data_IF_842575154505
#
_entry.id   IF_842575154505
#
_cell.length_a   1.000
_cell.length_b   1.000
_cell.length_c   1.000
_cell.angle_alpha   90.00
_cell.angle_beta   90.00
_cell.angle_gamma   90.00
#
_symmetry.space_group_name_H-M   'P 1'
#
loop_
_entity.id
_entity.type
_entity.pdbx_description
1 polymer ?
#
# COMPACT_ATOMS: atom_id res chain seq x y z
N UNK A 1 -21.68 -0.30 -30.83
CA UNK A 1 -21.37 -1.15 -29.26
C UNK A 1 -20.61 -2.73 -29.59
N UNK A 2 -19.51 -1.92 -28.98
CA UNK A 2 -18.56 -3.45 -29.19
C UNK A 2 -18.28 -3.56 -27.60
N UNK A 3 -18.65 -3.96 -27.10
CA UNK A 3 -18.71 -4.82 -25.41
C UNK A 3 -18.44 -6.61 -26.09
N UNK A 4 -17.01 -6.72 -26.46
CA UNK A 4 -16.69 -7.84 -26.47
C UNK A 4 -16.70 -8.22 -25.27
N UNK A 5 -17.36 -9.51 -24.65
CA UNK A 5 -17.24 -10.24 -22.96
C UNK A 5 -16.13 -11.30 -23.37
N UNK A 6 -14.98 -10.53 -23.39
CA UNK A 6 -14.23 -11.73 -22.97
C UNK A 6 -13.36 -11.70 -21.49
N UNK A 7 -14.59 -12.58 -20.90
CA UNK A 7 -14.14 -12.69 -19.31
C UNK A 7 -12.34 -12.78 -19.09
N UNK A 8 -11.49 -11.70 -18.96
CA UNK A 8 -10.40 -11.22 -18.85
C UNK A 8 -9.94 -12.06 -16.92
N UNK A 9 -9.98 -13.08 -17.26
CA UNK A 9 -9.15 -13.92 -15.97
C UNK A 9 -7.99 -12.94 -15.15
N UNK A 10 -7.11 -12.53 -16.24
CA UNK A 10 -6.16 -12.03 -15.67
C UNK A 10 -6.68 -10.18 -15.40
N UNK A 11 -7.64 -9.69 -15.19
CA UNK A 11 -8.33 -8.67 -15.20
C UNK A 11 -8.46 -8.73 -13.60
N UNK A 12 -9.04 -9.96 -13.16
CA UNK A 12 -9.39 -10.24 -11.71
C UNK A 12 -8.40 -10.68 -11.19
N UNK A 13 -7.15 -10.95 -10.92
CA UNK A 13 -5.94 -11.00 -10.66
C UNK A 13 -5.37 -9.70 -10.24
N UNK A 14 -5.25 -8.84 -11.18
CA UNK A 14 -4.48 -7.36 -10.86
C UNK A 14 -5.73 -6.63 -10.37
N UNK A 15 -7.05 -6.53 -9.88
CA UNK A 15 -7.75 -6.31 -9.21
C UNK A 15 -7.51 -6.85 -7.89
N UNK A 16 -7.33 -7.75 -7.81
CA UNK A 16 -6.95 -8.38 -5.94
C UNK A 16 -5.96 -7.84 -5.74
N UNK A 17 -4.93 -8.20 -6.46
CA UNK A 17 -3.40 -7.06 -5.95
C UNK A 17 -3.67 -5.52 -6.03
N UNK A 18 -4.33 -4.79 -6.47
CA UNK A 18 -4.84 -3.72 -6.15
C UNK A 18 -5.47 -3.21 -4.56
N UNK A 19 -6.44 -4.08 -5.02
CA UNK A 19 -7.31 -3.83 -3.70
C UNK A 19 -6.28 -4.37 -2.14
N UNK A 20 -5.84 -5.28 -1.99
CA UNK A 20 -5.05 -5.47 -1.08
C UNK A 20 -3.70 -4.58 -0.64
N UNK A 21 -3.56 -3.81 -1.76
CA UNK A 21 -2.40 -2.74 -1.33
C UNK A 21 -2.87 -1.80 -1.01
N UNK A 22 -4.35 -1.25 -1.40
CA UNK A 22 -4.76 -0.24 -1.16
C UNK A 22 -5.42 -0.34 0.11
N UNK A 23 -5.81 -1.46 0.90
CA UNK A 23 -6.10 -1.78 1.97
C UNK A 23 -5.34 -1.55 2.83
N UNK A 24 -3.71 -1.78 2.67
CA UNK A 24 -2.06 -1.85 3.57
C UNK A 24 -2.14 -0.39 3.50
N UNK A 25 -2.12 0.86 2.18
CA UNK A 25 -1.89 1.92 2.81
C UNK A 25 -2.85 2.31 3.61
N UNK A 26 -4.39 2.12 3.53
CA UNK A 26 -5.42 2.68 4.75
C UNK A 26 -4.56 2.61 5.91
N UNK A 27 -4.15 1.08 6.19
CA UNK A 27 -3.98 0.52 7.47
C UNK A 27 -2.79 1.46 7.94
N UNK A 28 -2.33 1.82 6.77
CA UNK A 28 -0.40 2.48 7.61
C UNK A 28 -0.46 3.85 7.39
N UNK A 29 -1.26 4.34 6.53
CA UNK A 29 -1.89 5.63 7.01
C UNK A 29 -2.62 6.12 7.97
N UNK A 30 -3.43 5.33 8.12
CA UNK A 30 -4.63 5.11 9.44
C UNK A 30 -3.22 5.05 11.03
N UNK A 31 -2.42 4.21 10.62
CA UNK A 31 -1.66 3.76 11.71
C UNK A 31 -0.95 5.18 12.19
N UNK A 32 -0.10 5.43 11.19
CA UNK A 32 0.81 6.69 11.30
C UNK A 32 0.36 7.93 11.26
N UNK A 33 -1.22 8.08 11.43
CA UNK A 33 -2.00 9.46 12.18
C UNK A 33 -2.10 8.97 13.27
N UNK A 34 -2.62 7.79 13.47
CA UNK A 34 -2.95 7.45 14.94
C UNK A 34 -1.50 7.77 16.11
N UNK A 35 -0.66 6.97 15.45
CA UNK A 35 0.66 7.45 16.27
C UNK A 35 0.92 8.59 16.36
N UNK A 36 1.29 9.58 15.55
CA UNK A 36 1.41 11.17 16.00
C UNK A 36 0.28 11.75 16.55
N UNK A 37 -1.05 11.43 16.58
CA UNK A 37 -2.27 12.37 17.57
C UNK A 37 -1.97 11.76 19.09
N UNK A 38 -1.83 10.52 19.31
CA UNK A 38 -1.32 9.79 20.22
C UNK A 38 0.09 10.76 21.02
N UNK A 39 0.89 10.19 19.95
CA UNK A 39 2.53 11.27 20.37
C UNK A 39 1.81 12.69 20.64
N UNK A 40 1.34 13.10 20.06
CA UNK A 40 0.57 15.03 20.16
C UNK A 40 0.40 15.48 21.46
N UNK A 41 -0.72 14.24 21.70
CA UNK A 41 -1.60 14.21 23.09
C UNK A 41 -0.51 13.96 24.39
N UNK A 42 0.07 12.78 24.61
CA UNK A 42 1.26 12.74 25.04
C UNK A 42 2.35 13.72 25.30
N UNK A 43 2.35 14.56 24.37
CA UNK A 43 3.75 15.44 24.45
C UNK A 43 3.26 16.67 25.14
N UNK A 44 1.70 16.91 25.80
CA UNK A 44 1.72 17.85 26.40
C UNK A 44 1.70 17.76 27.97
N UNK A 45 2.23 16.69 28.35
CA UNK A 45 2.75 16.50 29.66
C UNK A 45 4.04 16.10 29.38
N UNK A 46 4.97 16.66 30.32
CA UNK A 46 6.58 16.68 30.64
C UNK A 46 6.98 15.53 30.87
N UNK A 47 5.82 14.54 31.93
CA UNK A 47 6.55 13.45 32.24
C UNK A 47 6.40 12.35 31.27
N UNK A 48 5.19 12.48 29.99
CA UNK A 48 5.30 11.62 29.38
C UNK A 48 6.30 12.02 27.73
N UNK A 49 6.96 12.94 27.87
CA UNK A 49 7.71 13.30 26.26
C UNK A 49 8.36 12.08 26.11
N UNK A 50 8.68 11.72 26.96
CA UNK A 50 9.76 10.23 26.24
C UNK A 50 9.10 9.53 25.65
N UNK A 51 7.84 9.31 25.87
CA UNK A 51 6.86 7.95 25.41
C UNK A 51 6.34 9.00 24.03
N UNK A 52 6.09 10.10 24.40
CA UNK A 52 5.37 10.90 22.63
C UNK A 52 6.57 11.01 21.57
N UNK A 53 7.56 11.31 21.92
CA UNK A 53 8.77 11.05 21.20
C UNK A 53 8.98 9.59 20.24
N UNK A 54 9.05 8.36 21.04
CA UNK A 54 8.21 6.95 20.36
C UNK A 54 7.25 6.95 19.54
N UNK A 55 6.28 7.38 19.86
CA UNK A 55 5.13 7.62 19.06
C UNK A 55 5.71 8.21 17.91
N UNK A 56 6.09 9.52 17.69
CA UNK A 56 6.78 10.50 16.47
C UNK A 56 7.52 9.81 15.66
N UNK A 57 8.53 8.61 16.37
CA UNK A 57 9.50 8.14 15.59
C UNK A 57 8.86 6.91 14.88
N UNK A 58 7.62 5.77 15.49
CA UNK A 58 7.06 5.20 15.25
C UNK A 58 6.29 5.93 13.85
N UNK A 59 5.87 6.90 14.44
CA UNK A 59 4.64 7.17 13.09
C UNK A 59 5.17 7.59 11.87
N UNK A 60 6.77 8.02 11.97
CA UNK A 60 7.46 8.55 10.88
C UNK A 60 8.02 7.64 10.76
N UNK A 61 8.37 6.51 10.74
CA UNK A 61 8.78 5.16 10.09
C UNK A 61 7.38 4.47 8.91
N UNK A 62 5.89 4.91 9.58
CA UNK A 62 5.43 4.05 9.07
C UNK A 62 4.68 4.98 7.87
N UNK A 63 5.08 6.75 7.99
CA UNK A 63 5.30 7.35 6.47
C UNK A 63 6.00 6.97 5.72
N UNK A 64 7.17 6.79 6.15
CA UNK A 64 8.46 6.21 4.97
C UNK A 64 8.05 4.72 4.47
N UNK A 65 7.12 4.10 5.47
CA UNK A 65 6.49 2.95 4.59
C UNK A 65 5.90 3.27 3.35
N UNK A 66 5.38 4.17 2.76
CA UNK A 66 4.80 4.41 1.93
C UNK A 66 5.09 5.05 0.60
N UNK A 67 6.35 5.49 0.54
CA UNK A 67 7.20 5.69 -0.92
C UNK A 67 7.33 4.03 -1.15
N UNK A 68 7.49 2.71 -0.07
CA UNK A 68 8.19 1.40 -0.26
C UNK A 68 7.19 0.78 -0.90
N UNK A 69 6.09 0.46 -0.31
CA UNK A 69 4.53 0.11 -0.26
C UNK A 69 4.33 0.46 -2.13
N UNK A 70 4.41 1.66 -2.12
CA UNK A 70 4.33 2.05 -3.51
C UNK A 70 5.04 1.82 -5.01
N UNK A 71 6.49 1.49 -4.76
CA UNK A 71 7.11 0.81 -5.45
C UNK A 71 6.86 -0.46 -5.79
N UNK A 72 6.77 -1.22 -4.70
CA UNK A 72 6.28 -2.44 -4.65
C UNK A 72 5.26 -2.75 -5.36
N UNK A 73 4.14 -1.79 -5.32
CA UNK A 73 2.59 -1.94 -6.01
C UNK A 73 3.28 -2.07 -7.67
N UNK A 74 4.48 -1.22 -7.75
CA UNK A 74 4.39 -0.65 -9.37
C UNK A 74 4.93 -1.56 -9.71
N UNK A 75 5.96 -2.65 -9.44
CA UNK A 75 6.80 -3.71 -9.78
C UNK A 75 5.92 -4.72 -9.78
N UNK A 76 5.36 -5.30 -8.66
CA UNK A 76 4.41 -6.58 -8.94
C UNK A 76 3.35 -6.31 -10.40
N UNK A 77 2.87 -4.72 -10.35
CA UNK A 77 2.24 -4.82 -11.29
C UNK A 77 2.80 -4.88 -13.14
N UNK A 78 3.58 -4.25 -12.94
CA UNK A 78 4.88 -4.58 -13.87
C UNK A 78 5.28 -5.98 -14.48
N UNK A 79 5.27 -6.71 -13.52
CA UNK A 79 5.76 -8.18 -13.45
C UNK A 79 4.69 -8.97 -14.24
N UNK A 80 3.16 -8.84 -13.98
CA UNK A 80 2.21 -9.02 -14.24
C UNK A 80 1.40 -8.60 -15.63
N UNK A 81 2.46 -7.48 -15.98
CA UNK A 81 2.08 -7.34 -17.46
C UNK A 81 3.26 -8.27 -18.44
N UNK A 82 4.62 -7.87 -18.20
CA UNK A 82 4.70 -9.04 -18.64
C UNK A 82 4.74 -10.69 -19.00
N UNK A 83 3.85 -11.71 -17.93
CA UNK A 83 3.58 -12.45 -18.03
C UNK A 83 2.43 -12.89 -18.74
N UNK A 84 1.75 -12.09 -19.07
CA UNK A 84 0.53 -11.90 -19.82
C UNK A 84 1.04 -12.02 -20.89
N UNK A 85 2.18 -11.19 -21.45
CA UNK A 85 2.37 -11.08 -23.07
C UNK A 85 3.26 -12.19 -23.54
N UNK A 86 3.98 -12.67 -22.68
CA UNK A 86 4.53 -14.15 -22.92
C UNK A 86 3.94 -14.85 -23.21
N UNK A 87 2.92 -15.10 -22.14
CA UNK A 87 1.71 -16.44 -22.59
C UNK A 87 0.48 -16.45 -23.94
N UNK A 88 0.57 -14.96 -24.38
CA UNK A 88 -0.12 -14.90 -25.42
C UNK A 88 0.70 -15.23 -26.66
N UNK A 89 1.71 -15.03 -26.67
CA UNK A 89 2.93 -15.39 -27.67
C UNK A 89 3.19 -16.48 -27.85
N UNK A 90 3.32 -17.33 -26.77
CA UNK A 90 3.24 -19.14 -26.67
C UNK A 90 1.76 -19.78 -27.24
N UNK A 91 0.78 -18.57 -27.57
CA UNK A 91 -0.21 -19.23 -27.71
C UNK A 91 -0.38 -19.34 -29.19
N UNK A 92 -0.03 -18.47 -30.01
CA UNK A 92 0.15 -18.79 -31.62
C UNK A 92 1.18 -19.71 -32.23
#
# INVERSE_FOLDING_TARGET
MLFDGHGNTGTAAKRRVQATFELIYTLVDFGAAATFLIGSILFLYDSWQGVATWFFIVGSGMFALKPTLRLTKELKLAAMGDEKDLAERESL
#
